data_IF_069486331121
#
_entry.id   IF_069486331121
#
_cell.length_a   1.000
_cell.length_b   1.000
_cell.length_c   1.000
_cell.angle_alpha   90.00
_cell.angle_beta   90.00
_cell.angle_gamma   90.00
#
_symmetry.space_group_name_H-M   'P 1'
#
loop_
_entity.id
_entity.type
_entity.pdbx_description
1 polymer ?
#
# COMPACT_ATOMS: atom_id res chain seq x y z
N UNK A 1 29.54 -7.89 -8.52
CA UNK A 1 29.44 -7.27 -7.06
C UNK A 1 29.60 -6.04 -7.29
N UNK A 2 28.08 -5.11 -6.81
CA UNK A 2 28.30 -3.57 -6.64
C UNK A 2 28.46 -3.36 -5.23
N UNK A 3 29.11 -1.90 -5.74
CA UNK A 3 29.69 -1.61 -3.85
C UNK A 3 28.53 -0.40 -3.44
N UNK A 4 27.55 -0.12 -4.33
CA UNK A 4 26.39 0.85 -4.81
C UNK A 4 25.43 0.32 -5.64
N UNK A 5 24.15 0.15 -4.96
CA UNK A 5 22.61 0.19 -5.70
C UNK A 5 21.81 1.11 -5.73
N UNK A 6 21.10 1.92 -6.63
CA UNK A 6 19.97 3.10 -5.99
C UNK A 6 18.74 1.42 -7.18
N UNK A 7 18.06 1.78 -6.36
CA UNK A 7 16.52 1.53 -6.82
C UNK A 7 15.27 2.49 -6.51
N UNK A 8 15.37 3.73 -7.74
CA UNK A 8 14.11 4.35 -7.26
C UNK A 8 12.51 3.60 -7.74
N UNK A 9 12.00 4.18 -7.60
CA UNK A 9 10.45 3.83 -7.02
C UNK A 9 10.30 2.70 -6.80
N UNK A 10 10.82 2.61 -5.39
CA UNK A 10 10.48 0.95 -5.05
C UNK A 10 9.23 0.67 -4.93
N UNK A 11 8.23 1.79 -4.85
CA UNK A 11 6.71 1.00 -4.51
C UNK A 11 6.42 0.76 -5.38
N UNK A 12 7.03 0.59 -6.88
CA UNK A 12 6.31 0.22 -8.15
C UNK A 12 6.21 -1.68 -7.86
N UNK A 13 7.26 -2.12 -6.64
CA UNK A 13 8.30 -3.74 -6.63
C UNK A 13 6.80 -4.29 -5.93
N UNK A 14 5.92 -5.29 -6.79
CA UNK A 14 4.68 -5.72 -6.25
C UNK A 14 5.29 -7.48 -5.94
N UNK A 15 6.55 -7.62 -6.21
CA UNK A 15 6.87 -8.68 -5.70
C UNK A 15 8.19 -8.87 -5.39
N UNK A 16 9.23 -9.98 -4.92
CA UNK A 16 10.38 -9.50 -4.38
C UNK A 16 11.54 -9.84 -5.61
N UNK A 17 11.31 -10.72 -6.27
CA UNK A 17 11.94 -10.93 -7.78
C UNK A 17 13.32 -9.95 -7.94
N UNK A 18 12.77 -8.60 -7.93
CA UNK A 18 13.49 -7.64 -8.37
C UNK A 18 14.94 -6.99 -7.12
N UNK A 19 14.41 -7.15 -5.78
CA UNK A 19 14.89 -7.26 -4.71
C UNK A 19 15.62 -8.38 -4.56
N UNK A 20 15.61 -9.46 -4.68
CA UNK A 20 16.56 -10.82 -4.60
C UNK A 20 16.95 -10.66 -5.26
N UNK A 21 17.55 -10.47 -6.63
CA UNK A 21 18.32 -10.01 -7.77
C UNK A 21 19.34 -8.94 -7.46
N UNK A 22 18.99 -8.02 -6.52
CA UNK A 22 19.69 -7.02 -6.26
C UNK A 22 20.45 -6.91 -4.81
N UNK A 23 19.74 -7.81 -3.99
CA UNK A 23 20.19 -7.79 -2.85
C UNK A 23 21.49 -8.78 -2.51
N UNK A 24 21.56 -9.94 -3.45
CA UNK A 24 22.89 -10.71 -3.47
C UNK A 24 23.76 -9.96 -3.91
N UNK A 25 24.14 -8.35 -4.69
CA UNK A 25 25.05 -8.23 -5.56
C UNK A 25 26.12 -7.00 -4.89
N UNK A 26 25.82 -6.87 -3.34
CA UNK A 26 26.81 -6.07 -2.74
C UNK A 26 27.29 -6.95 -1.52
N UNK A 27 26.75 -8.52 -1.26
CA UNK A 27 27.50 -8.85 -0.64
C UNK A 27 28.61 -9.41 -0.32
N UNK A 28 29.19 -8.79 -1.50
CA UNK A 28 30.57 -9.61 -1.92
C UNK A 28 31.81 -8.11 -1.49
N UNK A 29 30.96 -6.97 -0.94
CA UNK A 29 31.05 -5.82 -0.67
C UNK A 29 31.62 -5.31 0.34
N UNK A 30 32.79 -5.15 1.24
CA UNK A 30 32.48 -4.61 2.71
C UNK A 30 31.52 -3.72 2.79
N UNK A 31 31.34 -2.82 2.10
CA UNK A 31 30.28 -0.94 2.29
C UNK A 31 29.71 -1.30 1.22
N UNK A 32 28.87 -2.18 1.00
CA UNK A 32 28.14 -2.79 -0.02
C UNK A 32 26.73 -1.67 0.45
N UNK A 33 25.75 -1.12 -0.13
CA UNK A 33 24.76 0.06 0.33
C UNK A 33 24.27 -0.82 -0.62
N UNK A 34 22.56 -0.38 -0.24
CA UNK A 34 21.59 -0.37 -1.60
C UNK A 34 20.66 0.94 -1.06
N UNK A 35 20.55 1.52 -1.76
CA UNK A 35 19.57 2.46 -1.51
C UNK A 35 18.60 3.08 -2.03
N UNK A 36 17.28 2.61 -1.56
CA UNK A 36 15.91 2.94 -2.39
C UNK A 36 15.18 4.14 -2.01
N UNK A 37 14.88 4.84 -2.65
CA UNK A 37 14.02 5.51 -3.01
C UNK A 37 12.42 5.87 -3.49
N UNK A 38 11.68 6.02 -3.04
CA UNK A 38 10.27 6.27 -3.32
C UNK A 38 9.15 7.03 -2.61
N UNK A 39 8.25 7.29 -3.57
CA UNK A 39 7.21 8.04 -2.74
C UNK A 39 6.44 7.18 -2.11
N UNK A 40 5.46 7.00 -1.16
CA UNK A 40 4.06 6.37 -0.78
C UNK A 40 3.49 5.22 -1.70
N UNK A 41 3.27 4.25 -1.26
CA UNK A 41 2.65 3.55 -2.71
C UNK A 41 1.10 3.09 -2.05
N UNK A 42 0.55 1.89 -2.27
CA UNK A 42 -0.73 1.49 -1.75
C UNK A 42 -0.50 -0.52 -1.46
N UNK A 43 -1.73 -1.18 -1.21
CA UNK A 43 -1.30 -2.47 -0.84
C UNK A 43 -0.42 -3.48 -1.46
N UNK A 44 -0.66 -2.86 -2.92
CA UNK A 44 0.19 -3.67 -3.95
C UNK A 44 1.65 -3.17 -3.83
N UNK A 45 2.28 -2.60 -2.90
CA UNK A 45 3.57 -1.86 -2.52
C UNK A 45 4.44 -2.93 -1.89
N UNK A 46 4.44 -4.06 -2.35
CA UNK A 46 4.69 -5.29 -1.29
C UNK A 46 6.27 -5.34 -0.69
N UNK A 47 7.10 -4.88 -1.66
CA UNK A 47 8.35 -4.77 -1.10
C UNK A 47 8.59 -3.38 -0.45
N UNK A 48 8.01 -2.69 -0.48
CA UNK A 48 8.05 -0.84 0.46
C UNK A 48 7.82 -1.33 1.08
N UNK A 49 6.39 -1.69 1.89
CA UNK A 49 5.77 -1.57 3.02
C UNK A 49 6.54 -2.72 3.62
N UNK A 50 6.81 -4.12 3.21
CA UNK A 50 7.40 -4.86 4.08
C UNK A 50 8.92 -4.21 4.82
N UNK A 51 10.16 -3.80 3.71
CA UNK A 51 11.21 -2.89 4.18
C UNK A 51 10.38 -1.85 5.19
N UNK A 52 9.87 -0.94 4.96
CA UNK A 52 9.76 0.54 5.80
C UNK A 52 8.83 -0.28 6.96
N UNK A 53 8.05 -1.54 7.31
CA UNK A 53 8.02 -1.93 8.60
C UNK A 53 8.93 -2.79 9.17
N UNK A 54 10.00 -3.29 8.53
CA UNK A 54 11.20 -3.97 9.11
C UNK A 54 11.82 -2.63 9.60
N UNK A 55 11.78 -1.17 9.30
CA UNK A 55 13.12 -0.40 9.49
C UNK A 55 11.66 0.71 10.95
N UNK A 56 10.98 0.19 10.46
CA UNK A 56 9.57 0.92 11.76
C UNK A 56 10.09 0.44 12.97
N UNK A 57 9.67 -1.23 12.79
CA UNK A 57 10.43 -2.02 13.92
C UNK A 57 11.69 -2.06 14.62
N UNK A 58 12.82 -2.34 14.10
CA UNK A 58 13.94 -1.47 13.99
C UNK A 58 14.24 -0.49 14.95
N UNK A 59 13.56 0.67 14.69
CA UNK A 59 13.45 2.20 15.32
C UNK A 59 12.38 1.84 16.95
N UNK A 60 11.78 0.96 16.69
CA UNK A 60 10.68 0.14 18.07
C UNK A 60 9.45 1.02 17.66
N UNK A 61 9.19 0.72 16.45
CA UNK A 61 8.02 1.45 16.32
C UNK A 61 6.95 2.53 16.90
N UNK A 62 7.44 3.72 16.71
CA UNK A 62 7.48 4.76 17.53
C UNK A 62 6.13 5.86 17.61
N UNK A 63 5.72 5.12 16.38
CA UNK A 63 4.40 5.84 16.04
C UNK A 63 3.17 4.54 15.85
N UNK A 64 3.32 3.29 16.46
CA UNK A 64 2.59 2.14 16.68
C UNK A 64 1.92 2.09 15.35
N UNK A 65 2.66 2.42 14.03
CA UNK A 65 1.98 1.81 13.07
C UNK A 65 2.55 0.36 12.71
N UNK A 66 3.32 -0.51 12.98
CA UNK A 66 3.66 -2.00 13.15
C UNK A 66 2.59 -2.50 13.77
N UNK A 67 2.04 -1.95 14.41
CA UNK A 67 0.79 -2.99 15.43
C UNK A 67 -0.09 -3.18 14.52
N UNK A 68 -0.82 -2.13 13.58
CA UNK A 68 -1.80 -1.81 12.61
C UNK A 68 -1.51 -2.88 11.24
N UNK A 69 -0.26 -3.78 11.56
CA UNK A 69 0.21 -4.25 10.01
C UNK A 69 -0.21 -5.51 10.16
N UNK A 70 -1.08 -6.60 10.53
CA UNK A 70 -1.61 -7.97 11.01
C UNK A 70 -0.70 -8.46 9.24
N UNK A 71 -0.92 -8.17 8.22
CA UNK A 71 -0.67 -8.96 7.10
C UNK A 71 0.96 -8.76 6.50
N UNK A 72 1.48 -7.95 7.54
CA UNK A 72 3.07 -7.65 7.14
C UNK A 72 3.58 -8.33 8.36
N UNK A 73 3.00 -8.39 9.54
CA UNK A 73 3.38 -9.07 10.68
C UNK A 73 3.26 -10.97 10.38
N UNK A 74 2.40 -10.88 9.69
CA UNK A 74 2.37 -12.73 8.82
C UNK A 74 3.61 -12.96 8.33
N UNK A 75 4.42 -12.20 7.63
CA UNK A 75 5.45 -12.00 7.01
C UNK A 75 6.89 -12.81 7.50
N UNK A 76 6.86 -13.34 9.00
CA UNK A 76 7.39 -12.91 9.99
C UNK A 76 9.17 -12.71 9.36
N UNK A 77 8.67 -11.54 9.20
CA UNK A 77 10.30 -10.70 8.39
C UNK A 77 11.40 -10.77 9.42
N UNK A 78 12.29 -11.17 9.91
CA UNK A 78 13.89 -10.79 10.16
C UNK A 78 13.43 -9.32 10.51
N UNK A 79 14.51 -9.03 11.83
CA UNK A 79 14.98 -7.67 12.30
C UNK A 79 16.42 -7.27 11.08
N UNK A 80 16.57 -6.41 10.78
CA UNK A 80 17.27 -6.11 9.88
C UNK A 80 18.29 -4.65 10.90
N UNK A 81 19.00 -4.79 11.47
CA UNK A 81 20.18 -3.87 12.42
C UNK A 81 20.61 -3.06 11.34
N UNK A 82 20.84 -3.26 9.93
CA UNK A 82 21.69 -2.42 8.46
C UNK A 82 20.44 -1.65 8.28
N UNK A 83 19.50 -1.52 8.26
CA UNK A 83 18.27 -1.05 7.65
C UNK A 83 18.37 0.21 8.34
N UNK A 84 18.29 1.63 7.44
CA UNK A 84 18.12 2.88 8.27
C UNK A 84 16.77 3.35 7.20
N UNK A 85 15.93 4.53 7.68
CA UNK A 85 15.06 4.69 6.77
C UNK A 85 15.01 6.59 7.06
N UNK A 86 14.33 7.16 6.17
CA UNK A 86 14.28 8.52 6.01
C UNK A 86 13.08 8.55 5.52
N UNK A 87 12.30 9.48 6.66
CA UNK A 87 10.64 9.36 6.02
C UNK A 87 9.79 10.65 6.41
N UNK A 88 9.24 11.14 4.82
CA UNK A 88 8.60 12.80 4.97
C UNK A 88 6.67 11.84 4.71
N UNK A 89 6.17 12.43 5.50
CA UNK A 89 4.79 12.12 5.16
C UNK A 89 4.01 13.31 5.52
N UNK A 90 3.34 13.39 5.31
CA UNK A 90 2.06 14.54 5.90
C UNK A 90 1.34 13.87 6.64
N UNK A 91 0.59 14.04 8.23
CA UNK A 91 -0.22 13.52 9.40
C UNK A 91 -1.74 12.95 8.52
N UNK A 92 -1.86 12.14 9.42
CA UNK A 92 -2.77 10.88 9.22
C UNK A 92 -4.10 11.89 8.68
N UNK A 93 -5.22 11.78 8.03
CA UNK A 93 -6.37 12.68 7.77
C UNK A 93 -6.24 13.98 7.54
N UNK A 94 -5.03 14.49 7.08
CA UNK A 94 -4.85 16.27 6.15
C UNK A 94 -5.69 15.89 5.11
N UNK A 95 -6.04 16.90 4.63
CA UNK A 95 -7.00 17.23 3.51
C UNK A 95 -5.88 17.76 2.76
N UNK A 96 -6.16 17.04 1.45
CA UNK A 96 -5.00 17.50 0.33
C UNK A 96 -4.35 18.65 -0.32
N UNK A 97 -5.29 19.46 0.20
CA UNK A 97 -5.29 21.44 -0.14
C UNK A 97 -4.29 21.64 1.33
N UNK A 98 -4.18 21.30 2.38
CA UNK A 98 -3.35 21.66 3.55
C UNK A 98 -2.07 21.89 3.39
N UNK A 99 -1.59 22.96 3.09
CA UNK A 99 -0.07 23.47 2.91
C UNK A 99 0.43 23.09 4.24
N UNK A 100 -0.15 22.64 5.11
CA UNK A 100 0.87 22.44 6.31
C UNK A 100 1.43 20.83 6.14
N UNK A 101 0.43 19.75 5.38
CA UNK A 101 0.96 18.92 4.93
C UNK A 101 1.65 18.48 3.76
N UNK A 102 1.01 19.64 3.20
CA UNK A 102 2.91 19.75 1.48
C UNK A 102 4.26 20.18 2.13
N UNK A 103 3.90 20.86 3.81
CA UNK A 103 5.77 20.81 3.96
C UNK A 103 5.88 19.89 5.05
N UNK A 104 5.13 19.23 5.56
CA UNK A 104 5.23 17.73 6.13
C UNK A 104 6.04 16.64 4.98
N UNK A 105 5.24 16.79 4.07
CA UNK A 105 6.01 15.81 2.93
C UNK A 105 6.94 16.14 2.50
N UNK A 106 6.89 17.61 2.01
CA UNK A 106 8.17 17.83 0.84
C UNK A 106 8.92 18.84 1.60
N UNK A 107 10.15 18.19 2.34
CA UNK A 107 11.55 18.84 2.98
C UNK A 107 11.66 20.03 2.20
N UNK A 108 11.54 19.74 0.72
CA UNK A 108 12.33 21.48 -0.21
C UNK A 108 10.98 21.99 -0.55
N UNK A 109 10.27 22.39 -0.14
CA UNK A 109 9.15 23.34 -0.22
C UNK A 109 9.68 24.38 0.28
N UNK A 110 9.34 25.63 -0.56
CA UNK A 110 9.90 26.91 -0.19
C UNK A 110 11.35 26.79 -0.65
N UNK A 111 12.31 26.15 -0.92
CA UNK A 111 13.50 25.95 -1.60
C UNK A 111 13.28 25.70 -3.12
N UNK A 112 13.52 24.29 -3.48
CA UNK A 112 13.68 23.68 -5.03
C UNK A 112 12.02 23.83 -5.52
N UNK A 113 11.04 23.45 -4.64
CA UNK A 113 9.77 22.99 -4.76
C UNK A 113 9.36 24.36 -4.34
N UNK A 114 8.10 24.95 -5.25
CA UNK A 114 7.24 25.87 -4.86
C UNK A 114 5.43 25.46 -4.94
N UNK A 115 5.11 25.86 -3.54
CA UNK A 115 3.36 25.37 -3.84
C UNK A 115 2.81 25.65 -4.83
N UNK A 116 2.99 26.42 -5.49
CA UNK A 116 2.25 26.54 -6.57
C UNK A 116 2.55 25.01 -7.68
N UNK A 117 3.63 24.17 -7.91
CA UNK A 117 3.58 23.46 -8.48
C UNK A 117 3.07 22.18 -7.46
N UNK A 118 2.94 21.88 -6.65
CA UNK A 118 2.52 21.30 -5.86
C UNK A 118 0.37 21.00 -6.06
N UNK A 119 0.25 22.44 -5.81
CA UNK A 119 -1.06 23.07 -6.00
C UNK A 119 -1.73 22.29 -7.66
N UNK A 120 -0.97 22.35 -8.38
CA UNK A 120 -1.16 21.92 -10.16
C UNK A 120 -0.92 20.70 -9.96
N UNK A 121 0.19 19.94 -9.44
CA UNK A 121 -0.17 18.08 -9.37
C UNK A 121 -1.27 17.76 -8.44
N UNK A 122 -1.57 18.40 -7.88
CA UNK A 122 -2.58 17.65 -6.86
C UNK A 122 -4.21 17.74 -7.79
N UNK A 123 -3.98 18.91 -8.48
CA UNK A 123 -5.38 19.67 -9.36
C UNK A 123 -5.10 18.38 -10.61
N UNK A 124 -4.09 18.00 -10.76
CA UNK A 124 -4.20 17.29 -12.10
C UNK A 124 -4.37 15.31 -11.56
N UNK A 125 -4.56 15.74 -10.79
CA UNK A 125 -4.90 13.43 -9.83
C UNK A 125 -6.01 13.88 -9.59
N UNK A 126 -6.15 12.31 -9.42
CA UNK A 126 -7.00 12.03 -8.41
C UNK A 126 -6.65 12.16 -7.07
N UNK A 127 -7.62 12.29 -5.47
CA UNK A 127 -7.20 11.99 -4.73
C UNK A 127 -6.29 10.96 -4.03
N UNK A 128 -6.14 9.16 -4.41
CA UNK A 128 -5.42 8.52 -3.95
C UNK A 128 -3.92 8.87 -4.43
N UNK A 129 -4.18 9.63 -6.00
CA UNK A 129 -2.94 9.82 -6.01
C UNK A 129 -2.53 11.09 -5.98
N UNK A 130 -2.92 11.75 -5.38
CA UNK A 130 -2.39 13.18 -4.75
C UNK A 130 -1.69 12.74 -3.15
N UNK A 131 -2.72 11.92 -2.40
CA UNK A 131 -1.86 11.50 -1.64
C UNK A 131 -1.01 10.97 -1.43
N UNK A 132 -0.53 9.31 -2.34
CA UNK A 132 0.41 9.39 -1.93
C UNK A 132 1.69 10.07 -2.56
N UNK A 133 1.92 10.47 -4.10
CA UNK A 133 2.40 11.68 -4.47
C UNK A 133 3.36 12.75 -4.06
N UNK A 134 2.14 13.32 -3.20
CA UNK A 134 2.42 15.05 -2.92
C UNK A 134 2.18 14.76 -1.65
N UNK A 135 1.77 14.23 -0.87
CA UNK A 135 1.41 14.17 0.72
C UNK A 135 2.02 13.01 1.28
N UNK A 136 2.84 12.01 0.72
CA UNK A 136 3.57 10.48 0.83
C UNK A 136 2.88 9.85 2.01
N UNK A 137 1.77 9.50 1.61
CA UNK A 137 0.77 8.84 2.34
C UNK A 137 0.29 7.36 1.88
N UNK A 138 0.61 6.28 2.56
CA UNK A 138 0.00 5.43 1.93
C UNK A 138 -1.30 4.75 1.69
N UNK A 139 -1.91 4.61 0.92
CA UNK A 139 -3.55 3.97 0.22
C UNK A 139 -3.77 2.73 0.64
N UNK A 140 -5.00 2.82 0.73
CA UNK A 140 -5.68 0.84 0.93
C UNK A 140 -5.08 0.44 -0.44
N UNK A 141 -6.30 1.61 -1.61
CA UNK A 141 -5.63 0.81 -3.02
C UNK A 141 -6.00 2.54 -3.69
N UNK A 142 -4.97 2.24 -5.24
CA UNK A 142 -4.61 3.60 -6.50
C UNK A 142 -5.83 3.34 -6.87
N UNK A 143 -6.47 1.99 -7.21
CA UNK A 143 -7.71 2.08 -8.00
C UNK A 143 -9.17 2.38 -7.57
N UNK A 144 -9.69 2.66 -7.76
CA UNK A 144 -11.25 3.09 -7.57
C UNK A 144 -11.96 2.08 -7.62
N UNK A 145 -12.55 1.81 -5.94
CA UNK A 145 -13.60 0.58 -5.48
C UNK A 145 -14.22 0.45 -6.80
N UNK A 146 -14.83 -0.65 -7.20
CA UNK A 146 -16.42 -0.33 -7.74
C UNK A 146 -17.46 0.06 -7.29
N UNK A 147 -17.70 -0.39 -6.21
CA UNK A 147 -18.56 0.17 -5.31
C UNK A 147 -18.28 1.84 -4.27
N UNK A 148 -19.00 2.54 -4.82
CA UNK A 148 -19.40 3.77 -4.03
C UNK A 148 -19.17 3.84 -2.40
N UNK A 149 -18.13 4.14 -1.48
CA UNK A 149 -18.18 4.03 -0.59
C UNK A 149 -19.06 3.99 0.38
N UNK A 150 -19.02 2.94 1.32
CA UNK A 150 -20.37 2.17 2.60
C UNK A 150 -21.20 1.37 1.55
N UNK A 151 -21.20 1.07 0.16
CA UNK A 151 -22.13 0.77 -0.35
C UNK A 151 -22.06 -0.70 -0.08
N UNK A 152 -20.83 -1.54 0.06
CA UNK A 152 -20.30 -3.19 1.08
C UNK A 152 -21.45 -3.22 1.98
N UNK A 153 -20.74 -2.32 2.90
CA UNK A 153 -21.09 -2.33 4.18
C UNK A 153 -22.64 -2.42 4.44
N UNK A 154 -23.18 -1.29 3.53
CA UNK A 154 -24.74 -1.16 3.76
C UNK A 154 -25.43 -2.95 3.35
N UNK A 155 -24.93 -3.45 1.83
CA UNK A 155 -25.47 -4.95 1.96
C UNK A 155 -25.32 -5.45 2.96
N UNK A 156 -24.47 -5.72 3.84
CA UNK A 156 -24.13 -6.41 4.96
C UNK A 156 -25.78 -7.34 5.11
N UNK A 157 -26.41 -8.35 5.10
CA UNK A 157 -27.51 -8.82 6.12
C UNK A 157 -27.21 -10.58 6.60
N UNK A 158 -26.83 -10.21 8.02
CA UNK A 158 -26.39 -11.60 8.64
C UNK A 158 -27.39 -12.41 8.21
N UNK A 159 -28.89 -12.23 8.22
CA UNK A 159 -29.44 -13.32 8.33
C UNK A 159 -30.08 -13.60 6.81
N UNK A 160 -29.20 -13.08 5.92
CA UNK A 160 -29.11 -13.50 3.99
C UNK A 160 -28.97 -14.69 4.00
N UNK A 161 -30.05 -15.55 3.58
CA UNK A 161 -29.71 -17.10 2.96
C UNK A 161 -30.13 -17.18 2.07
N UNK A 162 -29.35 -18.12 0.91
CA UNK A 162 -29.34 -18.53 -0.29
C UNK A 162 -30.75 -20.00 -0.07
N UNK A 163 -31.67 -19.74 -1.29
CA UNK A 163 -33.38 -20.24 -0.84
C UNK A 163 -32.24 -22.06 -1.57
N UNK A 164 -33.19 -22.83 -0.78
CA UNK A 164 -32.37 -24.40 -1.30
C UNK A 164 -32.54 -24.67 -2.66
N UNK A 165 -33.64 -24.07 -3.78
CA UNK A 165 -33.84 -24.56 -4.88
C UNK A 165 -33.09 -23.31 -5.89
N UNK A 166 -32.52 -22.50 -5.24
CA UNK A 166 -31.55 -21.39 -6.53
C UNK A 166 -30.47 -22.52 -7.06
N UNK A 167 -30.00 -21.91 -8.07
CA UNK A 167 -28.85 -22.34 -9.02
C UNK A 167 -27.80 -21.48 -8.30
N UNK A 168 -26.25 -22.19 -8.03
CA UNK A 168 -25.42 -21.35 -7.84
C UNK A 168 -24.28 -20.51 -8.58
N UNK A 169 -23.24 -19.83 -8.37
CA UNK A 169 -23.10 -19.72 -9.21
C UNK A 169 -21.62 -19.02 -8.57
N UNK A 170 -20.14 -19.32 -9.11
CA UNK A 170 -19.32 -19.29 -8.21
C UNK A 170 -18.45 -18.57 -8.93
N UNK A 171 -17.30 -17.70 -8.60
CA UNK A 171 -16.50 -17.03 -9.21
C UNK A 171 -14.95 -16.89 -8.28
N UNK A 172 -13.65 -17.31 -8.96
CA UNK A 172 -12.49 -17.63 -8.51
C UNK A 172 -11.44 -16.55 -8.86
N UNK A 173 -11.33 -15.35 -8.44
CA UNK A 173 -10.26 -14.78 -8.61
C UNK A 173 -8.76 -14.87 -7.69
N UNK A 174 -7.51 -14.99 -8.62
CA UNK A 174 -6.29 -14.90 -7.93
C UNK A 174 -5.69 -13.89 -8.87
N UNK A 175 -5.41 -12.82 -7.20
CA UNK A 175 -4.22 -12.08 -7.68
C UNK A 175 -2.77 -12.40 -8.33
N UNK A 176 -2.31 -11.17 -8.91
CA UNK A 176 -1.80 -11.39 -9.72
C UNK A 176 -0.14 -12.10 -9.32
N UNK A 177 -0.18 -11.76 -8.23
CA UNK A 177 0.82 -12.07 -7.54
C UNK A 177 0.92 -13.72 -6.44
N UNK A 178 -0.36 -14.43 -7.01
CA UNK A 178 -0.73 -14.91 -6.19
C UNK A 178 -0.59 -15.33 -4.69
N UNK A 179 -0.56 -13.94 -3.68
CA UNK A 179 -0.85 -14.24 -2.69
C UNK A 179 -2.22 -14.07 -1.89
N UNK A 180 -3.17 -13.96 -2.55
CA UNK A 180 -4.73 -13.76 -2.27
C UNK A 180 -5.56 -14.64 -3.49
N UNK A 181 -6.72 -15.11 -2.74
CA UNK A 181 -7.46 -15.97 -3.78
C UNK A 181 -8.36 -15.71 -3.35
N UNK A 182 -9.79 -15.28 -3.86
CA UNK A 182 -10.84 -14.74 -3.14
C UNK A 182 -11.92 -15.52 -4.20
N UNK A 183 -12.67 -16.72 -3.44
CA UNK A 183 -13.77 -17.12 -3.41
C UNK A 183 -14.96 -16.97 -3.43
N UNK A 184 -15.74 -16.51 -4.55
CA UNK A 184 -17.69 -16.00 -4.48
C UNK A 184 -18.50 -17.14 -4.56
N UNK A 185 -19.62 -16.80 -4.43
CA UNK A 185 -20.37 -17.69 -4.21
C UNK A 185 -21.90 -16.56 -4.37
N UNK A 186 -22.79 -17.06 -4.91
CA UNK A 186 -23.70 -16.24 -5.61
C UNK A 186 -24.91 -17.30 -5.53
N UNK A 187 -26.05 -16.70 -5.52
CA UNK A 187 -27.30 -17.65 -5.46
C UNK A 187 -28.69 -16.51 -5.21
N UNK A 188 -29.86 -17.29 -5.61
CA UNK A 188 -30.93 -16.33 -5.31
C UNK A 188 -31.51 -16.62 -3.92
N UNK A 189 -31.79 -15.16 -2.93
CA UNK A 189 -32.97 -15.61 -1.54
C UNK A 189 -34.19 -15.99 -2.37
N UNK A 190 -34.91 -16.14 -1.01
CA UNK A 190 -36.53 -16.64 -1.29
C UNK A 190 -37.52 -15.00 -1.76
N UNK A 191 -36.96 -14.23 -2.04
CA UNK A 191 -37.82 -12.57 -2.15
C UNK A 191 -37.02 -12.47 -3.58
N UNK A 192 -36.36 -13.24 -3.87
CA UNK A 192 -35.67 -12.94 -5.56
C UNK A 192 -34.45 -11.93 -5.78
N UNK A 193 -34.21 -11.58 -4.46
CA UNK A 193 -32.96 -10.83 -4.52
C UNK A 193 -31.72 -11.67 -4.51
N UNK A 194 -30.58 -11.31 -4.58
CA UNK A 194 -29.41 -12.30 -4.69
C UNK A 194 -28.42 -11.90 -3.26
N UNK A 195 -28.44 -13.41 -2.82
CA UNK A 195 -27.14 -13.12 -1.87
C UNK A 195 -25.77 -13.98 -2.58
N UNK A 196 -24.55 -12.83 -1.65
CA UNK A 196 -23.41 -12.87 -2.24
C UNK A 196 -22.59 -13.04 -0.80
N UNK A 197 -21.63 -14.25 -0.98
CA UNK A 197 -21.07 -14.04 0.12
C UNK A 197 -19.41 -14.17 -0.56
N UNK A 198 -18.29 -14.32 -0.06
CA UNK A 198 -17.04 -14.19 -0.65
C UNK A 198 -16.16 -14.54 0.25
#
# INVERSE_FOLDING_TARGET
>A
SAQLVIMDEMREQQTWDAWDAVADTTLAQELGIIWCASNAGDSMSVVLRAKRWQAHRALGDPDGWCAEQDDLAALNLMEDETLGIFEWSAAPGRDIWDTVGWCEANPSLGYGLKARRIRASIAGKTEAGARTENLCQFVGRMAASPFPDGAWEAGTDAASEIAPDSPLWWAIDVGANRMHTAVAVCGLRADRTYHVEV
#
